data_IF_164741798697
#
_entry.id   IF_164741798697
#
_cell.length_a   1.000
_cell.length_b   1.000
_cell.length_c   1.000
_cell.angle_alpha   90.00
_cell.angle_beta   90.00
_cell.angle_gamma   90.00
#
_symmetry.space_group_name_H-M   'P 1'
#
loop_
_entity.id
_entity.type
_entity.pdbx_description
1 polymer ?
#
# COMPACT_ATOMS: atom_id res chain seq x y z
N UNK A 1 -23.67 4.16 -1.85
CA UNK A 1 -23.53 3.96 -0.63
C UNK A 1 -23.48 5.56 -0.24
N UNK A 2 -24.72 5.92 1.03
CA UNK A 2 -24.94 7.04 0.93
C UNK A 2 -24.14 7.09 2.74
N UNK A 3 -23.46 8.32 2.99
CA UNK A 3 -24.16 8.78 3.90
C UNK A 3 -22.97 10.11 4.28
N UNK A 4 -23.77 11.13 3.46
CA UNK A 4 -23.39 12.81 4.39
C UNK A 4 -23.88 13.03 4.95
N UNK A 5 -24.10 13.51 6.18
CA UNK A 5 -24.61 14.61 7.45
C UNK A 5 -24.33 15.70 8.16
N UNK A 6 -23.38 16.60 7.50
CA UNK A 6 -22.77 17.21 8.24
C UNK A 6 -23.76 18.62 9.56
N UNK A 7 -22.85 18.38 10.55
CA UNK A 7 -23.43 19.51 11.38
C UNK A 7 -22.05 19.60 12.74
N UNK A 8 -21.88 20.81 12.28
CA UNK A 8 -20.63 21.18 13.65
C UNK A 8 -20.98 22.59 14.14
N UNK A 9 -21.53 22.84 14.88
CA UNK A 9 -21.70 24.37 15.51
C UNK A 9 -20.43 24.59 16.70
N UNK A 10 -19.18 25.33 15.78
CA UNK A 10 -19.09 26.08 16.53
C UNK A 10 -18.39 25.58 17.88
N UNK A 11 -16.45 26.14 18.25
CA UNK A 11 -16.30 26.51 19.51
C UNK A 11 -15.38 25.64 20.57
N UNK A 12 -14.10 26.67 20.20
CA UNK A 12 -13.17 26.22 21.41
C UNK A 12 -12.34 24.56 21.64
N UNK A 13 -11.02 25.09 21.51
CA UNK A 13 -9.62 24.79 22.24
C UNK A 13 -9.09 23.15 22.43
N UNK A 14 -8.24 23.40 21.75
CA UNK A 14 -6.84 22.46 22.11
C UNK A 14 -7.33 21.04 22.50
N UNK A 15 -7.61 19.87 21.95
CA UNK A 15 -7.26 18.53 21.79
C UNK A 15 -7.64 17.54 20.68
N UNK A 16 -7.00 17.17 19.85
CA UNK A 16 -6.76 16.54 18.49
C UNK A 16 -5.52 16.00 18.06
N UNK A 17 -4.36 15.41 18.50
CA UNK A 17 -4.92 13.87 19.12
C UNK A 17 -5.47 13.28 18.51
N UNK A 18 -5.30 12.11 17.16
CA UNK A 18 -5.57 11.52 16.17
C UNK A 18 -6.85 11.75 15.45
N UNK A 19 -6.37 12.31 14.45
CA UNK A 19 -7.37 11.86 12.85
C UNK A 19 -6.87 11.64 12.08
N UNK A 20 -5.49 11.80 11.78
CA UNK A 20 -4.92 11.08 10.26
C UNK A 20 -4.43 9.66 10.39
N UNK A 21 -4.97 8.72 11.21
CA UNK A 21 -4.51 7.21 11.42
C UNK A 21 -5.98 6.83 11.25
N UNK A 22 -7.01 7.66 11.34
CA UNK A 22 -8.68 6.63 11.35
C UNK A 22 -8.73 7.00 9.93
N UNK A 23 -8.12 6.79 8.96
CA UNK A 23 -8.34 6.70 7.23
C UNK A 23 -7.53 6.15 6.45
N UNK A 24 -6.71 5.01 6.69
CA UNK A 24 -6.12 3.91 6.36
C UNK A 24 -6.93 3.01 6.85
N UNK A 25 -7.45 2.44 5.57
CA UNK A 25 -7.71 0.61 5.17
C UNK A 25 -7.01 -0.01 6.35
N UNK A 26 -7.56 -1.22 6.63
CA UNK A 26 -7.05 -1.81 7.71
C UNK A 26 -5.62 -2.42 7.15
N UNK A 27 -4.16 -2.24 7.30
CA UNK A 27 -3.08 -2.34 6.84
C UNK A 27 -2.37 -3.59 8.05
N UNK A 28 -1.30 -4.09 6.56
CA UNK A 28 -0.20 -4.75 7.49
C UNK A 28 0.77 -3.82 7.69
N UNK A 29 1.67 -3.98 8.30
CA UNK A 29 3.06 -2.62 9.12
C UNK A 29 3.88 -3.41 9.81
N UNK A 30 5.14 -3.03 9.79
CA UNK A 30 6.45 -3.04 10.56
C UNK A 30 7.20 -2.39 10.74
N UNK A 31 8.27 -2.23 12.09
CA UNK A 31 8.98 -1.39 12.17
C UNK A 31 10.46 -1.37 11.08
N UNK A 32 10.52 -2.60 10.51
CA UNK A 32 11.84 -2.57 9.70
C UNK A 32 10.86 -2.94 8.13
N UNK A 33 11.89 -2.65 7.21
CA UNK A 33 11.64 -3.09 6.07
C UNK A 33 11.52 -4.49 5.34
N UNK A 34 11.01 -5.31 4.74
CA UNK A 34 10.42 -6.50 4.10
C UNK A 34 10.84 -6.63 3.09
N UNK A 35 11.26 -5.24 2.52
CA UNK A 35 11.91 -5.60 1.09
C UNK A 35 13.38 -5.46 0.93
N UNK A 36 14.25 -6.62 0.95
CA UNK A 36 15.93 -6.20 1.29
C UNK A 36 16.25 -5.27 -0.11
N UNK A 37 16.97 -4.27 -0.31
CA UNK A 37 17.80 -3.71 -1.45
C UNK A 37 18.06 -4.41 -2.49
N UNK A 38 18.59 -5.44 -2.07
CA UNK A 38 19.06 -6.03 -3.35
C UNK A 38 17.85 -7.36 -4.03
N UNK A 39 16.96 -7.37 -3.53
CA UNK A 39 15.33 -8.00 -3.81
C UNK A 39 14.78 -6.78 -4.15
N UNK A 40 14.66 -6.06 -4.06
CA UNK A 40 14.31 -4.56 -4.81
C UNK A 40 13.98 -4.67 -6.50
N UNK A 41 13.10 -4.20 -7.07
CA UNK A 41 12.65 -4.20 -8.15
C UNK A 41 12.31 -2.86 -8.87
N UNK A 42 12.30 -2.64 -10.10
CA UNK A 42 11.92 -1.21 -10.29
C UNK A 42 11.02 -1.84 -11.79
N UNK A 43 9.81 -1.27 -11.38
CA UNK A 43 8.16 -1.74 -12.63
C UNK A 43 8.86 -1.04 -13.69
N UNK A 44 9.13 -0.13 -14.29
CA UNK A 44 9.52 0.56 -15.48
C UNK A 44 10.58 1.57 -15.02
N UNK A 45 11.71 1.42 -16.26
CA UNK A 45 12.91 2.56 -15.81
C UNK A 45 12.56 4.21 -15.86
N UNK A 46 11.30 4.20 -16.49
CA UNK A 46 10.58 5.50 -16.41
C UNK A 46 9.54 5.84 -15.61
N UNK A 47 9.00 6.91 -14.61
CA UNK A 47 8.18 7.15 -13.84
C UNK A 47 6.49 6.21 -14.29
N UNK A 48 6.34 5.61 -12.96
CA UNK A 48 4.89 5.00 -13.17
C UNK A 48 3.64 6.14 -12.56
N UNK A 49 2.80 5.53 -12.78
CA UNK A 49 1.35 5.98 -12.10
C UNK A 49 1.09 4.62 -11.16
N UNK A 50 0.73 5.41 -9.46
CA UNK A 50 0.31 4.16 -9.04
C UNK A 50 -1.26 4.51 -8.38
N UNK A 51 -2.04 3.71 -8.92
CA UNK A 51 -3.06 3.85 -8.37
C UNK A 51 -3.62 3.23 -7.22
N UNK A 52 -4.37 3.62 -6.28
CA UNK A 52 -4.87 3.13 -4.94
C UNK A 52 -6.67 3.03 -5.11
N UNK A 53 -7.27 1.58 -4.81
CA UNK A 53 -8.56 1.89 -5.38
C UNK A 53 -9.26 2.62 -6.58
N UNK A 54 -9.14 0.88 -7.36
CA UNK A 54 -10.18 1.60 -8.64
C UNK A 54 -10.94 2.88 -9.80
N UNK A 55 -10.36 4.61 -8.88
CA UNK A 55 -11.11 5.14 -9.59
C UNK A 55 -10.07 6.34 -9.25
N UNK A 56 -8.91 6.40 -8.26
CA UNK A 56 -8.29 7.99 -8.48
C UNK A 56 -6.83 7.59 -8.25
N UNK A 57 -6.36 8.48 -9.11
CA UNK A 57 -4.49 8.48 -9.36
C UNK A 57 -4.07 8.56 -8.08
N UNK A 58 -3.94 7.84 -7.37
CA UNK A 58 -3.16 8.12 -5.83
C UNK A 58 -1.60 9.05 -5.83
N UNK A 59 -1.44 8.89 -7.00
CA UNK A 59 0.31 9.25 -7.22
C UNK A 59 1.00 9.27 -8.50
N UNK A 60 1.23 10.34 -8.99
CA UNK A 60 2.47 10.27 -9.65
C UNK A 60 3.97 9.67 -9.43
N UNK A 61 4.67 9.04 -9.67
CA UNK A 61 5.59 8.71 -9.22
C UNK A 61 7.15 9.42 -9.72
N UNK A 62 8.26 9.23 -9.50
CA UNK A 62 9.33 9.75 -9.63
C UNK A 62 10.55 8.64 -9.58
N UNK A 63 11.51 8.43 -10.55
CA UNK A 63 11.94 7.29 -9.66
C UNK A 63 13.47 7.29 -9.20
N UNK A 64 13.42 6.45 -8.00
CA UNK A 64 14.25 7.02 -6.81
C UNK A 64 16.02 6.67 -7.71
N UNK A 65 16.76 7.28 -7.53
CA UNK A 65 18.02 7.15 -8.06
C UNK A 65 18.88 6.61 -7.50
N UNK A 66 18.86 6.14 -5.91
CA UNK A 66 19.66 5.64 -5.01
C UNK A 66 19.20 3.95 -4.64
N UNK A 67 18.33 3.49 -5.20
CA UNK A 67 17.63 2.05 -5.19
C UNK A 67 16.72 2.03 -6.19
N UNK A 68 15.88 0.91 -6.08
CA UNK A 68 15.21 0.30 -7.31
C UNK A 68 13.86 0.62 -7.21
N UNK A 69 13.45 1.61 -6.13
CA UNK A 69 11.72 1.96 -5.80
C UNK A 69 11.67 3.73 -6.94
N UNK A 70 10.78 3.99 -5.86
CA UNK A 70 10.07 5.26 -6.32
C UNK A 70 10.28 6.32 -5.00
N UNK A 71 10.15 7.39 -5.73
CA UNK A 71 8.95 8.71 -4.43
C UNK A 71 7.86 8.49 -4.50
N UNK A 72 6.33 8.55 -4.16
CA UNK A 72 5.48 8.79 -4.08
C UNK A 72 5.46 10.37 -4.51
N UNK A 73 4.93 11.25 -5.13
CA UNK A 73 5.05 12.22 -4.94
C UNK A 73 3.79 12.79 -4.47
N UNK A 74 3.40 13.92 -3.18
CA UNK A 74 2.13 14.28 -2.64
C UNK A 74 1.67 15.21 -3.88
N UNK A 75 0.26 15.05 -3.56
CA UNK A 75 -0.66 15.88 -4.47
C UNK A 75 -0.30 17.78 -5.00
N UNK A 76 -0.44 17.89 -5.97
CA UNK A 76 -0.03 19.02 -6.11
C UNK A 76 -0.68 20.35 -5.39
N UNK A 77 -1.84 20.07 -4.89
CA UNK A 77 -2.68 21.16 -3.91
C UNK A 77 -2.19 20.97 -2.66
N UNK A 78 -1.72 19.86 -2.08
CA UNK A 78 -1.28 19.69 -0.61
C UNK A 78 0.21 20.82 -0.84
N UNK A 79 0.08 21.31 0.37
CA UNK A 79 1.17 22.44 0.46
C UNK A 79 2.80 21.93 0.03
N UNK A 80 3.95 22.65 0.27
CA UNK A 80 5.22 22.55 0.45
C UNK A 80 5.86 21.44 1.29
N UNK A 81 4.81 21.61 1.93
CA UNK A 81 5.68 20.72 3.33
C UNK A 81 5.40 19.30 3.01
N UNK A 82 4.84 19.22 2.40
CA UNK A 82 4.76 17.38 2.39
C UNK A 82 6.03 16.56 1.96
N UNK A 83 6.71 15.77 2.57
CA UNK A 83 7.70 14.68 2.18
C UNK A 83 7.18 13.81 1.11
N UNK A 84 8.18 13.64 0.20
CA UNK A 84 7.85 12.35 -0.53
C UNK A 84 7.78 10.79 -0.10
N UNK A 85 7.02 10.06 -0.36
CA UNK A 85 6.52 9.13 0.45
C UNK A 85 7.63 7.87 -0.42
N UNK A 86 8.59 6.87 0.19
CA UNK A 86 9.39 6.03 -0.66
C UNK A 86 8.32 4.64 -0.84
N UNK A 87 8.34 4.59 -1.95
CA UNK A 87 8.04 3.09 -2.25
C UNK A 87 8.71 1.96 -3.06
N UNK A 88 8.89 0.60 -2.81
CA UNK A 88 9.68 -0.54 -2.97
C UNK A 88 8.52 -1.24 -3.93
N UNK A 89 9.31 -2.19 -4.28
CA UNK A 89 8.52 -3.44 -5.25
C UNK A 89 9.28 -4.35 -4.96
N UNK A 90 9.38 -6.01 -5.03
CA UNK A 90 9.69 -6.94 -5.10
C UNK A 90 9.18 -8.46 -5.31
N UNK A 91 9.34 -9.31 -6.75
CA UNK A 91 8.56 -10.09 -7.28
C UNK A 91 7.68 -11.31 -6.33
N UNK A 92 6.54 -10.88 -6.27
CA UNK A 92 6.22 -11.75 -5.32
C UNK A 92 5.46 -13.30 -6.15
N UNK A 93 5.01 -12.98 -7.10
CA UNK A 93 4.11 -14.06 -7.92
C UNK A 93 4.32 -13.92 -8.99
N UNK A 94 4.54 -14.98 -9.99
CA UNK A 94 4.14 -14.96 -11.93
C UNK A 94 2.75 -15.86 -11.69
N UNK A 95 2.02 -15.14 -12.47
CA UNK A 95 0.73 -15.74 -12.36
C UNK A 95 0.12 -16.37 -14.38
N UNK A 96 -0.64 -17.03 -14.57
CA UNK A 96 -1.32 -16.48 -16.04
C UNK A 96 -1.32 -15.61 -16.42
N UNK A 97 -1.41 -14.29 -16.05
CA UNK A 97 -2.42 -13.08 -16.49
C UNK A 97 -0.74 -12.55 -16.29
N UNK A 98 -0.15 -12.39 -15.47
CA UNK A 98 0.82 -11.27 -15.33
C UNK A 98 1.69 -12.03 -14.00
N UNK A 99 3.13 -10.99 -13.79
CA UNK A 99 2.94 -10.84 -12.38
C UNK A 99 2.99 -10.03 -11.43
N UNK A 100 3.04 -10.47 -10.07
CA UNK A 100 2.52 -9.85 -9.03
C UNK A 100 3.43 -9.37 -8.20
N UNK A 101 3.71 -8.31 -7.77
CA UNK A 101 3.98 -7.29 -6.88
C UNK A 101 4.36 -6.91 -5.52
N UNK A 102 5.03 -7.73 -4.18
CA UNK A 102 5.13 -7.10 -3.60
C UNK A 102 5.46 -5.68 -3.35
N UNK A 103 4.33 -5.03 -2.37
CA UNK A 103 4.81 -3.64 -2.45
C UNK A 103 5.21 -3.18 -1.06
N UNK A 104 6.11 -2.28 -0.79
CA UNK A 104 6.46 -1.90 0.50
C UNK A 104 6.40 -0.15 0.24
N UNK A 105 5.60 0.66 1.58
CA UNK A 105 5.51 1.68 1.55
C UNK A 105 6.38 2.73 2.92
N UNK A 106 7.11 2.81 2.75
CA UNK A 106 7.57 3.71 3.88
C UNK A 106 7.29 5.03 4.68
N UNK A 107 6.54 4.74 5.34
CA UNK A 107 5.34 6.46 6.31
C UNK A 107 6.66 6.63 7.08
N UNK A 108 6.76 7.81 7.93
CA UNK A 108 7.45 8.56 8.37
C UNK A 108 6.53 9.44 9.07
N UNK A 109 6.22 9.46 10.50
CA UNK A 109 5.55 10.55 11.26
C UNK A 109 6.55 10.78 12.77
N UNK A 110 6.65 11.76 12.97
CA UNK A 110 7.36 12.50 14.30
C UNK A 110 8.42 11.55 14.69
N UNK A 111 9.52 11.27 13.99
CA UNK A 111 10.59 10.60 13.68
C UNK A 111 10.67 9.00 14.04
N UNK A 112 9.23 8.93 13.88
CA UNK A 112 8.80 6.81 13.83
C UNK A 112 8.93 6.52 12.40
N UNK A 113 9.20 5.34 12.09
CA UNK A 113 9.18 5.07 10.74
C UNK A 113 8.27 3.45 10.64
N UNK A 114 7.58 3.55 9.59
CA UNK A 114 6.88 2.36 9.70
C UNK A 114 6.83 2.22 8.18
N UNK A 115 6.68 0.92 7.98
CA UNK A 115 6.16 -0.08 6.34
C UNK A 115 5.38 -0.47 6.49
N UNK A 116 4.10 -0.05 5.40
CA UNK A 116 3.22 -0.44 5.09
C UNK A 116 3.45 -1.77 3.97
N UNK A 117 2.64 -2.59 3.82
CA UNK A 117 2.77 -3.41 2.79
C UNK A 117 1.30 -3.53 1.97
N UNK A 118 1.55 -3.54 0.60
CA UNK A 118 0.77 -4.30 0.01
C UNK A 118 1.22 -4.82 -1.75
N UNK A 119 0.18 -5.08 -2.17
CA UNK A 119 0.70 -5.79 -3.78
C UNK A 119 0.02 -4.98 -4.60
N UNK A 120 1.02 -5.93 -5.92
CA UNK A 120 0.71 -4.90 -7.07
C UNK A 120 0.92 -5.58 -8.03
N UNK A 121 -0.37 -5.33 -9.00
CA UNK A 121 -0.21 -5.67 -10.56
C UNK A 121 -0.14 -4.33 -11.73
N UNK A 122 -0.35 -4.78 -12.94
CA UNK A 122 -0.08 -4.20 -13.75
C UNK A 122 -1.70 -3.80 -14.09
N UNK A 123 -1.71 -2.46 -14.11
CA UNK A 123 -3.33 -1.98 -14.09
C UNK A 123 -2.88 -1.00 -15.73
N UNK A 124 -3.49 -1.76 -17.41
CA UNK A 124 -3.13 -0.91 -18.58
C UNK A 124 -4.34 0.38 -18.51
N UNK A 125 -5.25 -0.26 -17.87
CA UNK A 125 -6.71 0.80 -17.77
C UNK A 125 -5.98 2.13 -17.67
N UNK A 126 -5.26 2.13 -16.53
CA UNK A 126 -4.98 3.60 -16.05
C UNK A 126 -3.51 4.12 -16.46
N UNK A 127 -2.85 3.44 -17.69
CA UNK A 127 -2.14 3.83 -18.88
C UNK A 127 -2.25 5.76 -19.65
N UNK A 128 -1.39 6.77 -18.98
CA UNK A 128 -1.39 7.81 -19.47
C UNK A 128 -0.61 8.70 -19.71
N UNK A 129 -0.43 9.41 -20.21
CA UNK A 129 0.59 10.37 -21.04
C UNK A 129 2.44 9.91 -21.36
N UNK A 130 1.58 8.12 -21.79
CA UNK A 130 3.23 7.45 -22.01
C UNK A 130 3.72 6.74 -21.04
N UNK A 131 2.72 6.96 -19.77
CA UNK A 131 3.42 6.18 -18.29
C UNK A 131 2.62 5.16 -18.02
N UNK A 132 3.22 3.97 -17.26
CA UNK A 132 2.32 3.02 -17.08
C UNK A 132 1.69 2.99 -15.37
N UNK A 133 0.27 2.14 -15.43
CA UNK A 133 -0.51 2.26 -14.30
C UNK A 133 -0.22 1.07 -13.63
N UNK A 134 0.08 1.04 -12.68
CA UNK A 134 -0.01 -0.38 -11.53
C UNK A 134 -1.00 0.54 -10.63
N UNK A 135 -1.82 -0.88 -10.14
CA UNK A 135 -2.79 -0.74 -9.20
C UNK A 135 -2.41 -1.46 -8.02
N UNK A 136 -1.98 -0.70 -6.45
CA UNK A 136 -1.45 -0.88 -5.10
C UNK A 136 -2.83 -1.46 -4.81
N UNK A 137 -3.07 -2.41 -4.21
CA UNK A 137 -3.61 -2.67 -3.26
C UNK A 137 -3.31 -2.93 -1.91
N UNK A 138 -4.13 -2.64 -0.72
CA UNK A 138 -3.20 -2.54 0.66
C UNK A 138 -4.38 -3.68 1.43
N UNK A 139 -4.09 -5.58 1.41
CA UNK A 139 -4.76 -6.32 2.07
C UNK A 139 -5.18 -5.57 3.40
N UNK A 140 -6.67 -5.88 3.45
CA UNK A 140 -7.77 -5.54 4.66
C UNK A 140 -6.99 -6.73 5.62
N UNK A 141 -6.47 -6.04 6.90
CA UNK A 141 -6.11 -7.20 7.93
C UNK A 141 -7.12 -7.41 9.14
N UNK A 142 -8.31 -6.87 9.10
CA UNK A 142 -9.55 -7.10 9.84
C UNK A 142 -10.25 -8.40 9.31
N UNK A 143 -9.83 -8.88 8.12
CA UNK A 143 -10.74 -9.69 7.59
C UNK A 143 -9.76 -10.91 7.72
N UNK A 144 -9.11 -10.94 8.46
CA UNK A 144 -8.07 -11.97 8.83
C UNK A 144 -8.06 -13.16 9.92
N UNK A 145 -8.85 -14.40 10.10
CA UNK A 145 -9.25 -15.18 10.82
C UNK A 145 -8.40 -15.71 12.13
N UNK A 146 -8.86 -15.72 13.28
CA UNK A 146 -8.08 -15.88 13.98
C UNK A 146 -6.70 -17.23 14.00
N UNK A 147 -7.73 -18.08 13.38
CA UNK A 147 -6.55 -19.30 12.90
C UNK A 147 -5.39 -18.54 11.97
N UNK A 148 -5.72 -17.82 11.14
CA UNK A 148 -4.67 -17.44 10.19
C UNK A 148 -3.55 -16.52 10.78
N UNK A 149 -4.32 -15.65 11.55
CA UNK A 149 -3.37 -14.63 12.64
C UNK A 149 -2.37 -15.99 13.33
N UNK A 150 -2.90 -16.65 14.15
CA UNK A 150 -2.04 -18.04 14.78
C UNK A 150 -1.03 -18.55 13.79
N UNK A 151 -1.41 -18.89 12.50
CA UNK A 151 -1.06 -19.50 11.80
C UNK A 151 0.83 -18.58 11.38
N UNK A 152 0.23 -17.50 10.85
CA UNK A 152 1.32 -15.98 10.22
C UNK A 152 1.66 -15.56 11.19
N UNK A 153 1.45 -16.21 12.73
CA UNK A 153 1.87 -14.94 13.72
C UNK A 153 1.54 -13.73 13.39
N UNK A 154 0.45 -12.99 12.98
CA UNK A 154 0.17 -11.90 12.27
C UNK A 154 -0.56 -11.53 13.93
N UNK A 155 -0.47 -10.42 14.82
CA UNK A 155 -0.51 -9.94 15.39
C UNK A 155 -1.71 -9.13 15.49
N UNK A 156 -2.64 -8.68 16.32
CA UNK A 156 -3.66 -7.81 16.03
C UNK A 156 -3.32 -6.37 17.02
N UNK A 157 -2.75 -4.46 16.45
CA UNK A 157 -2.24 -3.81 17.10
C UNK A 157 -3.24 -2.84 17.53
N UNK A 158 -4.03 -2.90 16.65
CA UNK A 158 -5.91 -2.46 17.09
C UNK A 158 -7.02 -2.52 16.21
N UNK A 159 -7.47 -1.81 15.87
CA UNK A 159 -9.06 -2.51 14.97
C UNK A 159 -8.92 -1.96 13.44
N UNK A 160 -7.98 -1.80 13.03
CA UNK A 160 -7.43 -1.11 12.06
C UNK A 160 -5.67 -1.53 11.44
N UNK A 161 -5.08 -2.22 12.26
CA UNK A 161 -4.09 -2.04 12.45
C UNK A 161 -3.08 -3.95 12.62
N UNK A 162 -2.37 -4.39 11.77
CA UNK A 162 -1.92 -5.61 12.26
C UNK A 162 -0.50 -5.53 12.32
N UNK A 163 0.73 -5.86 13.12
CA UNK A 163 1.76 -6.11 13.17
C UNK A 163 1.99 -7.24 12.43
N UNK A 164 3.69 -7.56 12.08
CA UNK A 164 4.10 -8.60 11.74
C UNK A 164 4.97 -8.95 12.61
N UNK A 165 5.11 -10.19 13.47
CA UNK A 165 6.32 -10.35 14.38
C UNK A 165 7.61 -10.61 14.34
N UNK A 166 7.42 -11.31 13.14
CA UNK A 166 9.30 -11.78 12.72
C UNK A 166 9.06 -11.97 11.02
N UNK A 167 10.85 -12.40 10.68
CA UNK A 167 10.73 -13.26 8.98
C UNK A 167 9.62 -14.00 8.37
N UNK A 168 8.59 -14.31 9.33
CA UNK A 168 7.63 -15.58 8.32
C UNK A 168 6.97 -14.31 7.52
N UNK A 169 7.30 -14.92 6.25
CA UNK A 169 7.32 -13.72 5.14
C UNK A 169 6.50 -13.56 4.85
N UNK A 170 5.61 -12.21 4.77
CA UNK A 170 4.33 -11.47 4.61
C UNK A 170 4.39 -12.20 2.76
N UNK A 171 5.24 -12.43 2.17
CA UNK A 171 5.10 -12.71 0.56
C UNK A 171 4.54 -14.33 0.45
N UNK A 172 5.25 -15.31 1.43
CA UNK A 172 4.32 -16.67 1.56
C UNK A 172 2.69 -16.37 2.37
N UNK A 173 2.42 -15.56 3.15
CA UNK A 173 1.52 -15.44 3.43
C UNK A 173 0.00 -14.74 2.71
N UNK A 174 0.87 -13.31 1.74
CA UNK A 174 0.19 -12.90 0.54
C UNK A 174 -0.06 -13.98 -0.76
N UNK A 175 0.99 -14.87 -0.72
CA UNK A 175 0.83 -15.94 -1.94
C UNK A 175 -0.18 -16.71 -1.53
N UNK A 176 -0.45 -17.26 -0.41
CA UNK A 176 -1.16 -18.33 -0.11
C UNK A 176 -2.57 -17.90 -0.15
N UNK A 177 -2.89 -17.11 0.64
CA UNK A 177 -4.30 -16.15 1.35
C UNK A 177 -4.97 -15.72 0.28
N UNK A 178 -3.85 -14.99 -0.58
CA UNK A 178 -4.73 -13.79 -1.60
C UNK A 178 -4.39 -14.79 -3.29
N UNK A 179 -3.76 -15.92 -3.22
CA UNK A 179 -3.65 -16.68 -4.80
C UNK A 179 -5.00 -16.81 -5.17
N UNK A 180 -6.25 -17.16 -4.57
CA UNK A 180 -7.56 -17.10 -5.24
C UNK A 180 -7.64 -15.69 -6.18
N UNK A 181 -7.32 -14.78 -5.26
CA UNK A 181 -7.63 -13.32 -5.87
C UNK A 181 -6.74 -12.90 -6.93
N UNK A 182 -5.10 -13.30 -7.42
CA UNK A 182 -4.19 -12.99 -8.32
C UNK A 182 -4.74 -14.28 -9.54
N UNK A 183 -5.53 -15.61 -9.09
CA UNK A 183 -6.06 -16.39 -10.10
C UNK A 183 -7.25 -15.76 -11.08
N UNK A 184 -8.25 -14.79 -10.27
CA UNK A 184 -9.32 -14.53 -11.20
C UNK A 184 -8.70 -13.23 -11.74
N UNK A 185 -9.02 -13.55 -13.08
CA UNK A 185 -9.24 -12.63 -13.90
C UNK A 185 -10.30 -11.43 -13.48
N UNK A 186 -11.49 -11.05 -13.08
CA UNK A 186 -11.90 -9.66 -13.07
C UNK A 186 -11.39 -8.96 -11.87
N UNK A 187 -10.38 -9.37 -10.88
CA UNK A 187 -9.36 -8.78 -10.49
C UNK A 187 -8.25 -7.85 -10.94
N UNK A 188 -7.80 -8.38 -12.39
CA UNK A 188 -7.30 -8.27 -13.46
C UNK A 188 -8.03 -7.17 -14.24
N UNK A 189 -9.13 -7.39 -14.46
CA UNK A 189 -9.68 -6.35 -15.35
C UNK A 189 -10.28 -5.15 -14.49
N UNK A 190 -10.31 -4.47 -13.39
CA UNK A 190 -10.25 -3.55 -12.13
C UNK A 190 -11.68 -3.23 -11.95
N UNK A 191 -12.46 -3.81 -12.15
CA UNK A 191 -13.62 -4.04 -11.77
C UNK A 191 -13.69 -4.05 -10.01
#
# INVERSE_FOLDING_TARGET
MQCLNSGLKSGLKSVLAISALALLPACFMSETPFISPDDAVRLDEASVILVCSAEDDCARTVPNRGNKGYFMMPPEDEGEDEEPVAVRFAPLMETAVGPVWLTEIRMVEDDETAYVVGVTRRAPEFDADGLKGFDVELPWCGDVSEEERETWGIEKLDSYTCSLPTDASIADYLREAHKAWFDDPDWWDGD
#
